data_IF_905595052062
#
_entry.id   IF_905595052062
#
_cell.length_a   1.000
_cell.length_b   1.000
_cell.length_c   1.000
_cell.angle_alpha   90.00
_cell.angle_beta   90.00
_cell.angle_gamma   90.00
#
_symmetry.space_group_name_H-M   'P 1'
#
loop_
_entity.id
_entity.type
_entity.pdbx_description
1 polymer ?
#
# COMPACT_ATOMS: atom_id res chain seq x y z
N UNK A 1 -11.39 8.41 -1.03
CA UNK A 1 -10.05 8.86 -0.15
C UNK A 1 -9.44 9.80 -0.33
N UNK A 2 -8.93 10.47 0.61
CA UNK A 2 -8.06 11.87 0.78
C UNK A 2 -6.46 11.54 0.60
N UNK A 3 -5.99 10.82 1.00
CA UNK A 3 -4.93 10.66 1.18
C UNK A 3 -4.94 9.02 1.08
N UNK A 4 -3.65 8.79 0.36
CA UNK A 4 -3.17 7.04 0.41
C UNK A 4 -1.36 6.73 0.30
N UNK A 5 -0.81 6.22 1.32
CA UNK A 5 0.41 5.77 1.56
C UNK A 5 0.90 4.59 0.35
N UNK A 6 1.60 4.64 -0.54
CA UNK A 6 1.92 3.78 -1.08
C UNK A 6 3.37 3.58 -0.75
N UNK A 7 4.44 1.49 -0.71
CA UNK A 7 5.78 1.66 -0.49
C UNK A 7 6.05 0.65 -1.37
N UNK A 8 6.65 0.88 -2.74
CA UNK A 8 6.82 0.41 -3.55
C UNK A 8 8.01 0.72 -4.28
N UNK A 9 8.65 0.60 -4.80
CA UNK A 9 10.33 0.69 -4.95
C UNK A 9 10.43 0.89 -6.90
N UNK A 10 9.57 -0.07 -7.46
CA UNK A 10 9.22 -0.13 -9.17
C UNK A 10 8.08 1.10 -9.00
N UNK A 11 9.43 2.12 -9.94
CA UNK A 11 8.50 3.58 -9.92
C UNK A 11 8.00 4.05 -11.10
N UNK A 12 7.72 2.98 -12.24
CA UNK A 12 6.63 3.37 -12.94
C UNK A 12 5.39 2.62 -12.45
N UNK A 13 5.34 1.80 -11.53
CA UNK A 13 3.66 1.23 -11.07
C UNK A 13 3.58 1.94 -10.15
N UNK A 14 4.77 2.35 -9.62
CA UNK A 14 3.80 3.67 -8.07
C UNK A 14 3.19 4.93 -8.70
N UNK A 15 3.95 5.69 -10.12
CA UNK A 15 3.60 6.79 -10.42
C UNK A 15 2.28 6.31 -11.68
N UNK A 16 2.02 5.21 -12.43
CA UNK A 16 0.61 4.76 -12.74
C UNK A 16 -0.34 4.66 -11.61
N UNK A 17 -0.16 4.32 -10.83
CA UNK A 17 -1.50 4.39 -9.37
C UNK A 17 -1.52 5.85 -9.17
N UNK A 18 -0.30 6.48 -8.80
CA UNK A 18 -0.50 8.33 -8.26
C UNK A 18 -1.39 8.49 -9.48
N UNK A 19 -1.00 8.43 -10.51
CA UNK A 19 -1.87 9.40 -11.88
C UNK A 19 -3.24 9.12 -11.43
N UNK A 20 -3.39 7.44 -11.55
CA UNK A 20 -4.81 7.39 -11.69
C UNK A 20 -5.81 7.61 -10.34
N UNK A 21 -5.12 7.57 -9.60
CA UNK A 21 -5.43 7.98 -7.99
C UNK A 21 -5.81 9.33 -7.85
N UNK A 22 -4.60 10.48 -8.23
CA UNK A 22 -4.92 11.70 -8.30
C UNK A 22 -5.92 12.47 -9.77
N UNK A 23 -6.14 11.64 -10.32
CA UNK A 23 -6.78 12.46 -11.64
C UNK A 23 -8.20 11.96 -11.41
N UNK A 24 -8.62 10.89 -10.71
CA UNK A 24 -9.71 10.11 -10.97
C UNK A 24 -10.45 10.61 -9.59
N UNK A 25 -9.88 10.18 -8.46
CA UNK A 25 -10.48 10.39 -7.18
C UNK A 25 -9.89 11.69 -6.43
N UNK A 26 -8.99 12.79 -7.02
CA UNK A 26 -8.51 13.48 -6.21
C UNK A 26 -7.65 13.59 -4.90
N UNK A 27 -7.15 12.05 -4.95
CA UNK A 27 -6.41 11.33 -4.00
C UNK A 27 -5.08 12.40 -3.86
N UNK A 28 -4.64 12.51 -2.51
CA UNK A 28 -3.07 12.63 -2.51
C UNK A 28 -2.45 11.38 -2.57
N UNK A 29 -1.05 11.12 -3.04
CA UNK A 29 -0.33 9.63 -3.14
C UNK A 29 0.66 10.27 -1.98
N UNK A 30 1.06 9.29 -1.59
CA UNK A 30 2.48 9.89 -0.66
C UNK A 30 3.50 8.55 -0.81
N UNK A 31 4.04 8.57 -1.53
CA UNK A 31 5.15 7.43 -2.01
C UNK A 31 6.43 7.50 -1.09
N UNK A 32 6.40 6.36 -0.73
CA UNK A 32 7.70 5.57 -0.26
C UNK A 32 8.31 4.25 -0.80
N UNK A 33 9.71 4.52 -1.22
CA UNK A 33 10.58 3.25 -1.62
C UNK A 33 11.24 2.20 -1.46
N UNK A 34 11.16 2.34 0.02
CA UNK A 34 11.93 1.35 0.87
C UNK A 34 11.24 1.44 2.36
N UNK A 35 11.66 0.34 2.85
CA UNK A 35 10.79 0.15 4.16
C UNK A 35 11.23 0.96 4.93
N UNK A 36 12.40 1.86 5.23
CA UNK A 36 13.21 2.91 6.02
C UNK A 36 11.69 4.18 5.55
N UNK A 37 11.71 4.41 4.16
CA UNK A 37 10.87 5.46 3.98
C UNK A 37 9.53 5.54 4.22
N UNK A 38 9.26 4.35 4.32
CA UNK A 38 8.01 3.44 4.69
C UNK A 38 7.65 4.54 6.55
N UNK A 39 8.19 3.98 7.20
CA UNK A 39 8.91 3.97 8.50
C UNK A 39 8.77 5.46 8.84
N UNK A 40 9.55 6.42 8.34
CA UNK A 40 9.59 7.68 8.19
C UNK A 40 7.89 8.29 8.17
N UNK A 41 7.61 7.57 7.07
CA UNK A 41 5.79 8.34 7.14
C UNK A 41 4.74 7.82 8.12
N UNK A 42 5.05 6.76 8.16
CA UNK A 42 4.00 6.15 9.40
C UNK A 42 4.25 6.74 10.63
N UNK A 43 5.23 6.93 11.28
CA UNK A 43 5.95 7.81 12.81
C UNK A 43 5.86 8.95 12.21
N UNK A 44 5.26 9.74 11.08
CA UNK A 44 4.89 11.38 10.93
C UNK A 44 3.74 12.20 11.70
N UNK A 45 2.99 11.52 11.85
CA UNK A 45 1.47 11.50 12.46
C UNK A 45 0.63 11.97 11.41
N UNK A 46 0.71 11.98 10.07
CA UNK A 46 -0.24 12.09 9.16
C UNK A 46 -1.16 11.03 8.79
N UNK A 47 -2.49 11.30 8.38
CA UNK A 47 -3.67 10.14 8.94
C UNK A 47 -3.70 9.76 7.06
N UNK A 48 -3.85 7.98 6.68
CA UNK A 48 -3.91 8.09 6.01
C UNK A 48 -5.17 7.35 5.81
N UNK A 49 -6.08 7.13 4.57
CA UNK A 49 -7.19 6.25 4.81
C UNK A 49 -6.53 4.83 3.79
N UNK A 50 -5.96 5.12 3.73
CA UNK A 50 -5.46 3.75 2.84
C UNK A 50 -3.94 3.65 2.97
N UNK A 51 -3.13 2.09 3.12
CA UNK A 51 -1.95 1.88 3.45
C UNK A 51 -1.56 1.00 2.38
N UNK A 52 -0.90 1.10 1.13
CA UNK A 52 -0.49 -0.08 0.55
C UNK A 52 1.05 -0.64 0.47
N UNK A 53 1.62 -1.96 0.67
CA UNK A 53 2.87 -2.43 0.62
C UNK A 53 3.43 -2.74 -0.37
N UNK A 54 3.81 -3.06 -1.19
CA UNK A 54 4.72 -4.31 -1.87
C UNK A 54 5.61 -4.71 -1.15
N UNK A 55 5.16 -6.65 -1.56
CA UNK A 55 5.66 -7.64 -0.48
C UNK A 55 7.33 -7.55 -0.28
N UNK A 56 7.87 -7.06 -1.58
CA UNK A 56 9.33 -7.10 -2.03
C UNK A 56 10.04 -5.84 -1.93
N UNK A 57 10.71 -5.52 -0.98
CA UNK A 57 11.13 -4.29 -1.16
C UNK A 57 13.18 -4.26 -1.34
N UNK A 58 13.56 -3.26 -1.38
CA UNK A 58 15.18 -3.46 -1.69
C UNK A 58 16.03 -3.77 0.04
N UNK A 59 15.33 -3.71 0.52
CA UNK A 59 15.49 -3.49 2.49
C UNK A 59 14.50 -4.53 3.47
N UNK A 60 13.90 -5.25 3.22
CA UNK A 60 13.20 -6.60 3.42
C UNK A 60 11.51 -6.23 2.85
N UNK A 61 11.08 -7.08 3.30
CA UNK A 61 9.17 -6.97 3.40
C UNK A 61 8.41 -6.38 3.78
N UNK A 62 7.72 -5.76 2.56
CA UNK A 62 6.68 -4.50 3.11
C UNK A 62 5.92 -5.19 4.39
N UNK A 63 5.58 -6.31 4.88
CA UNK A 63 4.63 -6.60 5.49
C UNK A 63 5.42 -6.60 6.90
N UNK A 64 6.83 -6.11 7.08
CA UNK A 64 7.68 -6.07 8.31
C UNK A 64 6.76 -4.30 8.96
N UNK A 65 6.18 -3.68 7.99
CA UNK A 65 5.72 -2.30 8.56
C UNK A 65 4.34 -2.43 9.32
N UNK A 66 3.81 -3.76 8.96
CA UNK A 66 2.23 -4.21 9.28
C UNK A 66 2.13 -3.80 10.87
N UNK A 67 3.21 -4.24 11.78
CA UNK A 67 3.00 -4.41 13.56
C UNK A 67 3.10 -3.00 13.61
N UNK A 68 3.64 -1.87 13.44
CA UNK A 68 3.95 -0.58 13.68
C UNK A 68 2.60 0.21 13.22
N UNK A 69 2.27 -0.26 12.14
CA UNK A 69 1.00 0.72 11.23
C UNK A 69 -0.18 0.43 12.11
N UNK A 70 -0.57 -1.08 12.40
CA UNK A 70 -1.32 -1.49 13.34
C UNK A 70 -1.55 -0.12 15.08
N UNK A 71 -0.06 -0.39 15.63
CA UNK A 71 0.18 0.39 16.69
C UNK A 71 -0.27 1.82 16.59
N UNK A 72 0.05 2.00 15.29
CA UNK A 72 -0.26 3.80 15.32
C UNK A 72 -1.10 4.45 14.35
N UNK A 73 -1.52 3.69 13.46
CA UNK A 73 -2.92 4.23 12.43
C UNK A 73 -4.21 2.77 12.57
N UNK A 74 -4.65 2.16 14.34
CA UNK A 74 -4.86 1.14 14.16
C UNK A 74 -6.11 0.70 13.16
N UNK A 75 -6.89 2.21 12.43
CA UNK A 75 -7.83 1.94 11.75
C UNK A 75 -7.54 1.97 10.67
N UNK A 76 -6.43 2.18 10.04
CA UNK A 76 -6.09 2.68 8.52
C UNK A 76 -6.15 0.89 7.78
N UNK A 77 -6.77 0.83 6.98
CA UNK A 77 -6.50 -0.65 6.16
C UNK A 77 -5.60 -0.30 5.01
N UNK A 78 -4.79 -1.99 5.39
CA UNK A 78 -3.76 -2.01 4.58
C UNK A 78 -3.83 -3.22 3.49
N UNK A 79 -3.33 -3.15 2.75
CA UNK A 79 -3.39 -3.47 1.01
C UNK A 79 -2.13 -4.37 1.00
N UNK A 80 -1.62 -5.46 1.13
CA UNK A 80 -0.61 -5.80 0.47
C UNK A 80 -0.76 -5.95 -1.39
N UNK A 81 0.55 -5.67 -2.22
CA UNK A 81 0.53 -5.30 -3.15
C UNK A 81 1.66 -6.27 -3.76
N UNK A 82 1.67 -7.35 -4.66
CA UNK A 82 2.87 -7.88 -5.09
C UNK A 82 2.98 -8.82 -6.61
N UNK A 83 3.64 -8.76 -7.35
CA UNK A 83 3.63 -10.07 -8.11
C UNK A 83 4.10 -11.22 -8.15
N UNK A 84 4.08 -11.45 -6.34
CA UNK A 84 4.58 -13.06 -6.60
C UNK A 84 3.22 -13.61 -6.12
N UNK A 85 3.11 -15.29 -6.06
CA UNK A 85 2.21 -15.93 -6.18
C UNK A 85 1.69 -16.71 -4.96
N UNK A 86 2.52 -16.23 -3.62
CA UNK A 86 2.15 -16.39 -2.40
C UNK A 86 1.69 -14.93 -1.55
N UNK A 87 1.21 -14.41 -2.52
CA UNK A 87 0.77 -12.60 -1.99
C UNK A 87 -0.29 -13.10 -1.15
N UNK A 88 -0.96 -13.77 -1.30
CA UNK A 88 -2.81 -14.22 -0.51
C UNK A 88 -2.30 -15.02 1.12
N UNK A 89 -1.15 -15.24 1.13
CA UNK A 89 -0.76 -16.27 2.02
C UNK A 89 -0.02 -15.42 2.90
N UNK A 90 1.05 -14.67 2.39
CA UNK A 90 1.76 -13.44 3.38
C UNK A 90 1.23 -12.45 3.73
N UNK A 91 0.25 -12.05 3.27
CA UNK A 91 -1.02 -10.64 3.47
C UNK A 91 -1.71 -11.65 4.50
N UNK A 92 -2.42 -12.77 4.59
CA UNK A 92 -2.98 -13.10 5.64
C UNK A 92 -2.61 -13.14 6.81
N UNK A 93 -1.23 -14.16 7.03
CA UNK A 93 -0.18 -14.36 7.61
C UNK A 93 0.07 -12.79 8.56
N UNK A 94 0.58 -11.86 8.07
CA UNK A 94 0.95 -10.68 8.57
C UNK A 94 -0.31 -9.82 9.25
N UNK A 95 -1.48 -10.09 8.72
CA UNK A 95 -2.59 -9.36 9.27
C UNK A 95 -2.79 -8.41 8.36
N UNK A 96 -2.71 -8.68 7.33
CA UNK A 96 -3.31 -7.07 6.21
C UNK A 96 -4.68 -7.47 6.06
N UNK A 97 -5.72 -6.39 5.76
CA UNK A 97 -6.56 -6.64 5.42
C UNK A 97 -7.01 -7.25 3.59
N UNK A 98 -6.41 -7.06 2.75
CA UNK A 98 -6.30 -7.62 1.48
C UNK A 98 -5.13 -7.62 1.30
N UNK A 99 -4.85 -8.39 -0.20
CA UNK A 99 -4.14 -8.79 -1.11
C UNK A 99 -4.14 -8.53 -2.79
N UNK A 100 -3.35 -8.12 -3.09
CA UNK A 100 -3.66 -8.17 -4.79
C UNK A 100 -2.54 -7.90 -5.76
N UNK A 101 -2.52 -8.96 -6.10
CA UNK A 101 -1.54 -9.22 -7.89
C UNK A 101 -0.86 -8.52 -8.48
N UNK A 102 -0.15 -7.61 -8.53
CA UNK A 102 0.19 -6.82 -9.16
C UNK A 102 0.16 -7.09 -11.43
N UNK A 103 -0.34 -8.48 -11.12
CA UNK A 103 -0.96 -9.01 -12.57
C UNK A 103 -2.05 -8.47 -13.05
N UNK A 104 -3.06 -8.32 -11.91
CA UNK A 104 -4.32 -7.95 -12.15
C UNK A 104 -4.39 -6.47 -12.66
N UNK A 105 -5.07 -6.21 -14.03
CA UNK A 105 -5.59 -4.84 -14.07
C UNK A 105 -5.14 -3.65 -13.59
N UNK A 106 -4.34 -3.03 -14.22
CA UNK A 106 -4.94 -1.23 -13.68
C UNK A 106 -6.51 -0.81 -12.78
N UNK A 107 -7.18 -1.20 -13.88
CA UNK A 107 -8.47 -0.42 -13.40
C UNK A 107 -9.04 -0.99 -11.99
N UNK A 108 -8.76 -2.84 -12.11
CA UNK A 108 -9.22 -3.45 -11.26
C UNK A 108 -9.05 -3.72 -9.87
N UNK A 109 -7.39 -2.77 -9.74
CA UNK A 109 -6.80 -2.92 -8.39
C UNK A 109 -7.15 -1.56 -8.19
N UNK A 110 -7.79 -0.58 -8.85
CA UNK A 110 -8.17 0.73 -8.19
C UNK A 110 -9.16 0.73 -8.20
N UNK A 111 -10.27 0.02 -8.27
CA UNK A 111 -11.49 -0.77 -7.81
C UNK A 111 -11.47 -1.46 -6.81
N UNK A 112 -10.89 -2.16 -6.57
CA UNK A 112 -10.35 -3.07 -5.31
C UNK A 112 -9.79 -2.25 -4.09
N UNK A 113 -9.30 -1.02 -4.57
CA UNK A 113 -8.29 0.27 -3.53
C UNK A 113 -9.27 0.84 -3.16
N UNK A 114 -10.16 1.03 -3.62
CA UNK A 114 -11.71 1.77 -3.31
C UNK A 114 -12.76 1.06 -2.10
N UNK A 115 -13.00 0.20 -3.10
CA UNK A 115 -13.09 -0.84 -1.50
C UNK A 115 -12.47 -1.37 -0.41
N UNK A 116 -11.72 -1.34 -0.35
CA UNK A 116 -11.04 -1.64 0.61
C UNK A 116 -11.14 -0.29 1.51
N UNK A 117 -10.78 0.57 1.04
CA UNK A 117 -10.46 2.51 1.86
C UNK A 117 -11.85 2.22 2.29
N UNK A 118 -12.95 2.02 1.22
CA UNK A 118 -14.21 2.62 2.17
C UNK A 118 -15.16 2.28 1.91
#
# INVERSE_FOLDING_TARGET
MERVMIVEDHSAFAQALDLVLGQTDGTQVVLARTLEEGRVMIRGGEKFDLIMLDLTLPDGEGTELIPEIRQRHPKTPVAVLSARDDVDEAASEAGADAAISKETPLPDIITSLRRIAG
#
